data_IF_064731838989
#
_entry.id   IF_064731838989
#
_cell.length_a   1.000
_cell.length_b   1.000
_cell.length_c   1.000
_cell.angle_alpha   90.00
_cell.angle_beta   90.00
_cell.angle_gamma   90.00
#
_symmetry.space_group_name_H-M   'P 1'
#
loop_
_entity.id
_entity.type
_entity.pdbx_description
1 polymer ?
#
# COMPACT_ATOMS: atom_id res chain seq x y z
N UNK A 1 14.85 -6.44 1.97
CA UNK A 1 13.83 -6.10 3.24
C UNK A 1 13.04 -6.87 3.16
N UNK A 2 12.42 -8.17 4.00
CA UNK A 2 11.11 -8.95 3.54
C UNK A 2 10.82 -8.40 5.34
N UNK A 3 9.50 -7.46 4.85
CA UNK A 3 8.52 -7.38 6.11
C UNK A 3 8.00 -8.56 6.49
N UNK A 4 8.75 -9.43 7.02
CA UNK A 4 7.73 -10.69 7.84
C UNK A 4 7.33 -9.92 8.97
N UNK A 5 5.73 -10.97 8.77
CA UNK A 5 5.81 -10.64 10.15
C UNK A 5 5.86 -11.65 11.20
N UNK A 6 5.63 -11.72 12.76
CA UNK A 6 6.28 -12.46 13.82
C UNK A 6 5.94 -13.78 13.67
N UNK A 7 4.79 -14.28 12.68
CA UNK A 7 4.16 -15.67 12.22
C UNK A 7 4.68 -15.56 11.14
N UNK A 8 5.92 -15.00 10.57
CA UNK A 8 5.93 -15.61 9.18
C UNK A 8 5.16 -15.24 7.42
N UNK A 9 4.36 -14.34 8.05
CA UNK A 9 3.39 -14.05 6.96
C UNK A 9 3.87 -12.75 6.39
N UNK A 10 3.35 -12.96 4.93
CA UNK A 10 4.20 -11.46 4.29
C UNK A 10 3.25 -10.65 4.29
N UNK A 11 3.66 -9.62 4.92
CA UNK A 11 2.54 -8.25 5.44
C UNK A 11 1.83 -7.93 3.52
N UNK A 12 3.11 -7.71 3.04
CA UNK A 12 2.67 -7.05 1.49
C UNK A 12 1.72 -7.75 0.77
N UNK A 13 1.42 -9.15 1.22
CA UNK A 13 0.93 -10.13 0.03
C UNK A 13 -0.58 -9.83 -0.76
N UNK A 14 -1.53 -9.29 0.27
CA UNK A 14 -2.76 -8.99 0.17
C UNK A 14 -3.08 -7.46 -0.85
N UNK A 15 -1.62 -6.90 -0.99
CA UNK A 15 -1.63 -5.54 -1.44
C UNK A 15 -0.78 -5.34 -2.78
N UNK A 16 -0.84 -6.36 -3.49
CA UNK A 16 0.14 -6.57 -4.75
C UNK A 16 -0.82 -6.21 -5.71
N UNK A 17 -2.04 -6.82 -6.07
CA UNK A 17 -2.91 -7.32 -6.78
C UNK A 17 -4.01 -6.79 -6.66
N UNK A 18 -5.12 -5.88 -6.56
CA UNK A 18 -6.61 -5.72 -6.41
C UNK A 18 -7.11 -6.54 -7.46
N UNK A 19 -8.09 -7.28 -6.91
CA UNK A 19 -9.57 -8.18 -7.98
C UNK A 19 -9.98 -7.01 -8.75
N UNK A 20 -9.97 -7.31 -10.06
CA UNK A 20 -10.46 -6.79 -11.05
C UNK A 20 -12.07 -6.29 -10.92
N UNK A 21 -12.37 -5.36 -11.18
CA UNK A 21 -13.72 -4.37 -11.16
C UNK A 21 -15.33 -5.64 -11.38
N UNK A 22 -14.07 -6.66 -12.26
CA UNK A 22 -16.05 -7.65 -12.12
C UNK A 22 -15.58 -8.85 -10.80
N UNK A 23 -14.55 -8.82 -10.14
CA UNK A 23 -14.39 -10.11 -9.44
C UNK A 23 -14.83 -9.33 -8.20
N UNK A 24 -14.52 -8.01 -7.84
CA UNK A 24 -15.22 -7.29 -6.51
C UNK A 24 -15.88 -6.23 -6.69
N UNK A 25 -16.98 -5.81 -7.52
CA UNK A 25 -17.77 -4.87 -7.70
C UNK A 25 -18.01 -3.77 -6.55
N UNK A 26 -17.97 -4.02 -5.94
CA UNK A 26 -18.45 -3.51 -4.25
C UNK A 26 -17.35 -2.38 -4.21
N UNK A 27 -15.73 -3.23 -3.79
CA UNK A 27 -14.45 -2.29 -4.16
C UNK A 27 -14.96 -1.01 -4.37
N UNK A 28 -15.00 -1.23 -6.22
CA UNK A 28 -14.63 -0.10 -6.86
C UNK A 28 -16.13 1.16 -6.38
N UNK A 29 -17.25 0.71 -5.88
CA UNK A 29 -18.60 1.65 -5.67
C UNK A 29 -17.88 1.99 -5.02
N UNK A 30 -17.28 1.55 -3.35
CA UNK A 30 -16.74 2.45 -2.51
C UNK A 30 -15.53 3.26 -2.24
N UNK A 31 -14.63 2.82 -3.43
CA UNK A 31 -12.96 3.19 -3.57
C UNK A 31 -12.40 3.93 -4.69
N UNK A 32 -13.34 5.17 -4.48
CA UNK A 32 -13.15 6.33 -5.55
C UNK A 32 -11.38 6.16 -6.04
N UNK A 33 -10.52 5.71 -6.15
CA UNK A 33 -8.99 5.48 -6.36
C UNK A 33 -8.26 4.07 -6.20
N UNK A 34 -8.63 3.47 -6.79
CA UNK A 34 -8.08 1.66 -6.59
C UNK A 34 -6.66 1.79 -6.88
N UNK A 35 -5.65 1.77 -5.66
CA UNK A 35 -4.60 1.79 -5.91
C UNK A 35 -3.58 0.13 -5.11
N UNK A 36 -2.87 -0.44 -6.02
CA UNK A 36 -2.02 -1.50 -5.46
C UNK A 36 -0.48 -1.56 -5.77
N UNK A 37 0.21 -1.84 -4.78
CA UNK A 37 2.17 -2.59 -4.98
C UNK A 37 2.45 -2.46 -6.87
N UNK A 38 1.07 -3.32 -7.72
CA UNK A 38 1.64 -3.42 -9.27
C UNK A 38 1.61 -2.48 -9.83
N UNK A 39 0.40 -1.43 -9.79
CA UNK A 39 0.28 -0.09 -10.15
C UNK A 39 1.63 0.87 -9.61
N UNK A 40 1.48 0.80 -8.45
CA UNK A 40 2.52 1.72 -8.17
C UNK A 40 4.18 1.20 -7.92
N UNK A 41 4.36 0.02 -8.79
CA UNK A 41 5.38 0.01 -9.33
C UNK A 41 6.00 -0.05 -11.00
N UNK A 42 4.68 0.04 -11.42
CA UNK A 42 4.24 0.33 -13.02
C UNK A 42 4.62 2.03 -13.15
N UNK A 43 4.42 2.76 -12.43
CA UNK A 43 4.42 3.88 -12.06
C UNK A 43 5.72 4.86 -12.30
N UNK A 44 6.31 3.92 -10.68
CA UNK A 44 7.67 3.94 -10.80
C UNK A 44 8.57 3.98 -11.94
N UNK A 45 8.75 2.37 -12.44
CA UNK A 45 9.32 2.26 -13.44
C UNK A 45 9.54 3.26 -14.75
N UNK A 46 8.05 3.98 -15.22
CA UNK A 46 7.53 4.84 -15.82
C UNK A 46 8.55 6.35 -15.72
N UNK A 47 8.83 6.65 -14.47
CA UNK A 47 8.95 7.80 -13.90
C UNK A 47 8.44 8.31 -13.16
N UNK A 48 6.73 8.21 -13.46
CA UNK A 48 5.42 8.99 -12.82
C UNK A 48 5.78 9.46 -11.44
N UNK A 49 6.95 9.26 -10.76
CA UNK A 49 6.64 10.08 -9.19
C UNK A 49 8.36 10.89 -9.55
N UNK A 50 8.39 12.10 -9.26
CA UNK A 50 9.48 13.15 -9.30
C UNK A 50 10.06 12.91 -7.87
N UNK A 51 8.88 13.05 -6.72
CA UNK A 51 9.77 13.33 -5.64
C UNK A 51 9.19 11.65 -4.70
N UNK A 52 10.06 11.48 -3.85
CA UNK A 52 9.82 10.72 -2.45
C UNK A 52 8.21 10.66 -1.74
N UNK A 53 7.67 12.10 -2.38
CA UNK A 53 6.46 12.72 -1.52
C UNK A 53 5.30 12.10 -2.40
N UNK A 54 5.49 11.80 -3.79
CA UNK A 54 4.91 11.77 -4.61
C UNK A 54 4.02 10.17 -4.52
N UNK A 55 5.73 9.48 -4.56
CA UNK A 55 5.43 7.92 -4.58
C UNK A 55 4.87 7.51 -2.69
N UNK A 56 5.13 8.20 -1.75
CA UNK A 56 4.53 7.95 -0.62
C UNK A 56 2.91 8.42 -0.81
N UNK A 57 2.62 9.55 -1.62
CA UNK A 57 1.16 9.54 -1.59
C UNK A 57 0.00 8.38 -1.95
N UNK A 58 0.88 7.78 -2.80
CA UNK A 58 0.08 6.71 -3.34
C UNK A 58 0.49 4.79 -2.75
N UNK A 59 1.25 4.85 -1.91
CA UNK A 59 1.52 3.73 -0.52
C UNK A 59 0.39 4.62 0.41
N UNK A 60 0.55 6.13 0.72
CA UNK A 60 -0.38 5.98 1.65
C UNK A 60 -2.19 5.94 1.33
N UNK A 61 -2.65 6.03 -0.01
CA UNK A 61 -3.80 6.31 -0.29
C UNK A 61 -4.02 4.51 -0.67
N UNK A 62 -3.53 3.55 -1.19
CA UNK A 62 -3.27 1.54 -1.16
C UNK A 62 -3.66 1.64 0.60
N UNK A 63 -2.96 1.99 1.79
CA UNK A 63 -3.37 1.96 3.10
C UNK A 63 -4.89 2.30 3.59
N UNK A 64 -4.93 3.62 2.84
CA UNK A 64 -6.60 4.60 3.23
C UNK A 64 -7.63 3.34 2.75
N UNK A 65 -7.39 3.30 1.61
CA UNK A 65 -8.24 2.55 0.89
C UNK A 65 -8.61 0.94 1.14
N UNK A 66 -7.37 0.21 1.71
CA UNK A 66 -7.66 -0.94 2.53
C UNK A 66 -8.87 -0.82 3.93
N UNK A 67 -8.34 0.21 4.73
CA UNK A 67 -8.64 0.77 6.20
C UNK A 67 -10.12 1.16 5.67
N UNK A 68 -10.71 1.99 4.41
CA UNK A 68 -11.81 2.05 4.62
C UNK A 68 -12.52 1.44 3.79
N UNK A 69 -12.15 0.12 3.32
CA UNK A 69 -12.91 -1.03 2.83
C UNK A 69 -12.82 -2.06 3.92
N UNK A 70 -12.07 -2.58 4.68
CA UNK A 70 -11.85 -3.67 5.38
C UNK A 70 -12.19 -2.98 7.00
N UNK A 71 -12.59 -4.17 7.53
CA UNK A 71 -13.00 -3.73 9.14
C UNK A 71 -11.66 -3.95 9.88
N UNK A 72 -11.98 -2.67 10.97
CA UNK A 72 -10.06 -2.09 12.13
C UNK A 72 -9.71 -3.78 12.35
N UNK A 73 -10.54 -4.70 12.57
CA UNK A 73 -10.36 -5.88 13.42
C UNK A 73 -10.04 -6.63 12.64
N UNK A 74 -9.77 -7.02 11.29
CA UNK A 74 -9.34 -7.55 10.35
C UNK A 74 -7.86 -7.40 9.89
N UNK A 75 -6.81 -8.80 9.64
CA UNK A 75 -5.64 -8.70 9.65
C UNK A 75 -4.75 -7.86 8.87
N UNK A 76 -5.75 -7.81 7.46
CA UNK A 76 -5.19 -6.37 6.29
C UNK A 76 -5.57 -5.36 6.68
N UNK A 77 -6.47 -5.01 7.73
CA UNK A 77 -6.30 -3.71 8.22
C UNK A 77 -4.91 -3.52 9.13
N UNK A 78 -4.80 -4.41 10.20
CA UNK A 78 -3.83 -3.87 10.80
C UNK A 78 -2.36 -3.87 10.13
N UNK A 79 -2.25 -5.09 8.52
CA UNK A 79 -1.27 -4.76 7.66
C UNK A 79 -1.07 -3.47 7.22
N UNK A 80 -2.17 -2.96 6.95
CA UNK A 80 -2.09 -1.70 6.31
C UNK A 80 -1.08 -0.56 7.19
N UNK A 81 -1.67 -0.35 8.79
CA UNK A 81 -1.11 0.33 9.54
C UNK A 81 0.61 -0.55 9.25
N UNK A 82 0.90 -1.36 9.53
CA UNK A 82 2.37 -1.54 9.62
C UNK A 82 2.46 -1.70 8.39
N UNK A 83 2.46 -1.63 7.06
CA UNK A 83 3.12 -1.02 5.81
C UNK A 83 3.25 0.41 5.99
N UNK A 84 2.37 1.12 6.45
CA UNK A 84 2.56 3.18 6.29
C UNK A 84 3.87 3.17 7.38
N UNK A 85 3.85 2.20 8.57
CA UNK A 85 4.70 2.67 9.94
C UNK A 85 5.73 2.53 9.05
N UNK A 86 6.36 1.25 8.36
CA UNK A 86 7.63 0.90 7.49
C UNK A 86 7.92 1.49 6.60
N UNK A 87 7.02 2.36 5.83
CA UNK A 87 7.28 3.64 4.55
C UNK A 87 7.99 4.68 5.27
N UNK A 88 7.30 4.96 6.67
CA UNK A 88 7.63 6.24 7.32
C UNK A 88 8.93 5.59 7.89
N UNK A 89 8.97 5.07 8.44
CA UNK A 89 10.38 4.86 8.52
C UNK A 89 11.57 4.59 7.78
N UNK A 90 11.18 4.00 6.73
CA UNK A 90 12.19 3.88 5.61
C UNK A 90 12.54 5.36 5.09
N UNK A 91 11.42 6.26 4.46
CA UNK A 91 11.32 7.49 4.30
C UNK A 91 12.42 8.22 4.63
N UNK A 92 12.13 8.22 6.27
CA UNK A 92 12.99 8.90 6.99
C UNK A 92 14.24 8.75 7.08
N UNK A 93 14.88 7.10 7.16
CA UNK A 93 16.03 7.00 6.66
C UNK A 93 16.79 7.38 5.69
N UNK A 94 15.84 7.26 4.54
CA UNK A 94 16.36 8.04 2.91
C UNK A 94 16.62 9.71 3.23
N UNK A 95 15.81 10.09 3.42
CA UNK A 95 16.13 11.63 3.88
C UNK A 95 17.63 12.27 4.82
N UNK A 96 17.67 11.43 5.78
CA UNK A 96 18.26 11.47 6.46
C UNK A 96 19.70 11.26 6.28
N UNK A 97 20.64 10.32 4.87
CA UNK A 97 21.51 10.49 4.38
C UNK A 97 21.95 11.66 3.50
N UNK A 98 21.26 12.90 3.13
CA UNK A 98 21.14 13.94 2.48
C UNK A 98 21.25 15.23 3.14
#
# INVERSE_FOLDING_TARGET
MSGISNEGRQVSADFIYLPTKREMPQYYKLISNPMDFSRIRRNLKHGLYDTIDALGSDIKLLCINCQKFNRDDSDIFRDSETLLEIWERLKASATALV
#
